data_IF_140659418473
#
_entry.id   IF_140659418473
#
_cell.length_a   1.000
_cell.length_b   1.000
_cell.length_c   1.000
_cell.angle_alpha   90.00
_cell.angle_beta   90.00
_cell.angle_gamma   90.00
#
_symmetry.space_group_name_H-M   'P 1'
#
loop_
_entity.id
_entity.type
_entity.pdbx_description
1 polymer ?
#
# COMPACT_ATOMS: atom_id res chain seq x y z
N UNK A 1 -15.74 9.30 2.98
CA UNK A 1 -14.82 8.32 1.91
C UNK A 1 -14.16 8.16 2.81
N UNK A 2 -13.35 8.80 3.90
CA UNK A 2 -12.38 8.47 4.81
C UNK A 2 -12.25 6.96 5.77
N UNK A 3 -13.74 6.50 5.41
CA UNK A 3 -13.74 5.44 5.82
C UNK A 3 -13.30 4.12 4.85
N UNK A 4 -13.15 4.55 3.69
CA UNK A 4 -12.65 3.07 2.91
C UNK A 4 -11.23 3.10 2.54
N UNK A 5 -10.71 4.00 2.78
CA UNK A 5 -8.74 4.15 2.65
C UNK A 5 -8.90 3.46 4.36
N UNK A 6 -9.33 4.06 5.45
CA UNK A 6 -8.92 3.26 6.41
C UNK A 6 -10.02 1.43 6.54
N UNK A 7 -10.45 1.05 5.98
CA UNK A 7 -11.25 0.06 5.70
C UNK A 7 -9.93 -0.78 4.75
N UNK A 8 -9.63 -0.29 4.12
CA UNK A 8 -8.34 -1.38 2.80
C UNK A 8 -7.76 -1.15 3.66
N UNK A 9 -7.09 -0.08 4.37
CA UNK A 9 -5.64 -0.37 5.37
C UNK A 9 -5.89 -0.85 6.22
N UNK A 10 -6.98 -0.78 6.72
CA UNK A 10 -7.26 -2.00 8.32
C UNK A 10 -7.42 -3.93 7.88
N UNK A 11 -8.28 -3.77 6.43
CA UNK A 11 -8.33 -5.30 5.97
C UNK A 11 -6.85 -5.76 5.94
N UNK A 12 -6.28 -5.17 5.32
CA UNK A 12 -4.40 -5.14 5.39
C UNK A 12 -4.23 -5.61 6.65
N UNK A 13 -4.19 -4.79 7.48
CA UNK A 13 -3.81 -4.17 8.88
C UNK A 13 -3.83 -5.59 9.64
N UNK A 14 -5.10 -6.06 9.60
CA UNK A 14 -5.42 -7.15 10.36
C UNK A 14 -4.99 -8.54 10.00
N UNK A 15 -4.51 -8.75 8.71
CA UNK A 15 -3.72 -9.87 8.12
C UNK A 15 -1.94 -9.42 8.82
N UNK A 16 -1.93 -8.49 8.63
CA UNK A 16 -0.46 -7.68 8.87
C UNK A 16 0.28 -8.83 10.71
N UNK A 17 0.42 -9.64 10.62
CA UNK A 17 1.13 -9.71 12.02
C UNK A 17 2.75 -9.56 11.62
N UNK A 18 3.17 -9.06 10.57
CA UNK A 18 5.04 -8.92 10.48
C UNK A 18 5.16 -7.39 9.53
N UNK A 19 3.92 -6.92 8.86
CA UNK A 19 4.63 -5.23 8.41
C UNK A 19 4.83 -4.80 10.39
N UNK A 20 6.20 -4.53 10.29
CA UNK A 20 6.51 -3.70 11.39
C UNK A 20 5.30 -3.00 11.58
N UNK A 21 4.48 -3.69 12.90
CA UNK A 21 3.36 -2.95 13.06
C UNK A 21 3.50 -1.39 13.74
N UNK A 22 4.45 -1.62 14.06
CA UNK A 22 5.19 0.15 15.29
C UNK A 22 5.20 0.77 14.38
N UNK A 23 6.36 0.59 12.95
CA UNK A 23 6.42 1.19 11.82
C UNK A 23 5.38 1.76 11.25
N UNK A 24 4.71 0.70 10.63
CA UNK A 24 2.97 1.49 10.24
C UNK A 24 2.74 2.00 10.46
N UNK A 25 2.29 2.00 12.28
CA UNK A 25 1.53 2.85 12.72
C UNK A 25 2.12 4.44 13.21
N UNK A 26 3.69 4.66 13.33
CA UNK A 26 4.53 5.77 13.08
C UNK A 26 4.38 6.55 11.84
N UNK A 27 4.23 5.67 10.76
CA UNK A 27 4.44 5.65 9.60
C UNK A 27 2.57 6.58 9.05
N UNK A 28 1.53 5.74 9.72
CA UNK A 28 0.33 6.20 9.56
C UNK A 28 0.29 7.88 10.46
N UNK A 29 0.31 7.86 11.48
CA UNK A 29 0.49 8.79 12.09
C UNK A 29 1.25 9.92 11.90
N UNK A 30 2.28 10.24 11.12
CA UNK A 30 3.53 11.21 10.81
C UNK A 30 2.65 11.12 9.14
N UNK A 31 1.83 10.48 8.65
CA UNK A 31 1.50 11.24 7.32
C UNK A 31 0.16 11.58 6.86
N UNK A 32 -0.62 10.89 8.47
CA UNK A 32 -2.24 11.68 8.76
C UNK A 32 -2.04 13.47 9.13
N UNK A 33 -0.83 13.71 9.93
CA UNK A 33 -0.51 14.86 10.30
C UNK A 33 -0.15 15.92 9.34
N UNK A 34 0.33 15.35 7.99
CA UNK A 34 0.59 15.86 6.57
C UNK A 34 -0.29 16.18 5.52
N UNK A 35 -1.33 15.32 5.82
CA UNK A 35 -2.47 15.05 4.87
C UNK A 35 -3.24 14.89 5.33
N UNK A 36 -4.88 15.89 5.28
CA UNK A 36 -5.86 15.76 5.72
C UNK A 36 -7.30 15.35 4.76
N UNK A 37 -6.79 15.59 3.74
CA UNK A 37 -8.55 15.57 3.04
C UNK A 37 -8.30 14.42 1.82
N UNK A 38 -9.20 14.27 1.19
CA UNK A 38 -9.48 12.90 0.19
C UNK A 38 -8.38 13.52 -1.19
N UNK A 39 -8.21 14.69 -1.43
CA UNK A 39 -7.45 15.24 -2.58
C UNK A 39 -6.66 15.26 -2.52
N UNK A 40 -5.74 14.80 -1.02
CA UNK A 40 -4.25 13.97 -1.02
C UNK A 40 -3.97 12.96 -0.79
N UNK A 41 -4.96 12.09 -1.33
CA UNK A 41 -4.53 10.37 -1.20
C UNK A 41 -3.42 9.72 -1.82
N UNK A 42 -3.05 10.39 -3.08
CA UNK A 42 -2.43 9.94 -3.80
C UNK A 42 -0.74 10.69 -2.82
N UNK A 43 -0.67 11.42 -2.30
CA UNK A 43 0.73 11.99 -1.47
C UNK A 43 0.34 11.13 -0.30
N UNK A 44 -1.16 10.96 0.62
CA UNK A 44 -0.69 10.13 1.36
C UNK A 44 -0.46 8.87 1.37
N UNK A 45 -0.86 8.14 0.58
CA UNK A 45 -0.38 6.51 0.38
C UNK A 45 0.89 6.39 -0.10
N UNK A 46 1.47 7.81 -1.42
CA UNK A 46 2.77 7.46 -1.61
C UNK A 46 3.88 7.74 0.10
N UNK A 47 3.75 8.84 0.79
CA UNK A 47 4.01 8.76 2.24
C UNK A 47 4.05 7.68 3.14
N UNK A 48 3.26 7.18 3.15
CA UNK A 48 3.04 6.09 3.64
C UNK A 48 3.96 4.73 2.96
N UNK A 49 4.04 4.52 1.78
CA UNK A 49 4.61 3.33 0.97
C UNK A 49 6.34 3.49 1.04
N UNK A 50 6.54 5.22 1.32
CA UNK A 50 8.14 5.74 1.67
C UNK A 50 8.38 5.14 2.82
N UNK A 51 7.66 5.62 3.93
CA UNK A 51 8.01 5.30 5.36
C UNK A 51 7.98 3.96 5.51
N UNK A 52 7.56 2.54 4.92
CA UNK A 52 7.46 1.49 4.55
C UNK A 52 8.47 0.73 3.66
N UNK A 53 9.23 1.93 3.08
CA UNK A 53 10.01 1.39 1.99
C UNK A 53 9.84 0.65 1.05
N UNK A 54 8.45 0.42 0.94
CA UNK A 54 7.67 -0.21 -0.55
C UNK A 54 8.26 0.92 -1.55
N UNK A 55 8.71 2.02 -2.08
CA UNK A 55 8.83 2.47 -2.84
C UNK A 55 9.73 4.09 -2.79
N UNK A 56 10.82 4.69 -3.34
CA UNK A 56 11.33 5.27 -3.06
C UNK A 56 11.18 6.29 -3.76
N UNK A 57 11.99 7.67 -3.24
CA UNK A 57 11.51 9.17 -3.93
C UNK A 57 11.36 9.14 -5.57
N UNK A 58 11.72 8.38 -5.93
CA UNK A 58 11.81 8.15 -7.32
C UNK A 58 10.61 7.53 -8.06
N UNK A 59 9.87 6.90 -7.20
CA UNK A 59 8.80 6.20 -7.67
C UNK A 59 8.66 4.65 -7.47
N UNK A 60 10.05 4.44 -7.51
CA UNK A 60 10.66 2.60 -8.04
C UNK A 60 9.87 1.85 -6.62
N UNK A 61 9.28 0.65 -7.08
CA UNK A 61 9.00 -0.02 -5.90
C UNK A 61 10.06 -1.15 -5.30
N UNK A 62 10.33 -1.38 -4.04
CA UNK A 62 11.61 -2.15 -3.62
C UNK A 62 10.80 -3.57 -3.48
N UNK A 63 10.48 -4.31 -4.39
CA UNK A 63 9.65 -5.53 -4.40
C UNK A 63 10.57 -7.00 -3.70
N UNK A 64 11.30 -6.62 -3.34
CA UNK A 64 12.11 -7.86 -2.40
C UNK A 64 11.53 -7.22 -1.22
N UNK A 65 11.03 -5.97 -0.53
CA UNK A 65 11.11 -5.36 0.58
C UNK A 65 8.66 -5.86 0.95
N UNK A 66 8.54 -5.72 -0.73
CA UNK A 66 6.87 -5.74 -0.67
C UNK A 66 6.63 -7.18 -0.31
N UNK A 67 7.74 -8.14 -1.29
CA UNK A 67 7.54 -9.91 -1.22
C UNK A 67 7.74 -10.53 0.15
N UNK A 68 8.81 -9.52 1.20
CA UNK A 68 8.82 -9.93 2.50
C UNK A 68 7.52 -9.26 3.54
N UNK A 69 7.10 -8.51 3.08
CA UNK A 69 6.05 -8.35 3.84
C UNK A 69 4.71 -8.81 3.52
N UNK A 70 4.52 -9.23 2.29
CA UNK A 70 3.37 -9.80 2.22
C UNK A 70 2.97 -11.15 2.00
N UNK A 71 4.54 -11.71 2.01
CA UNK A 71 4.37 -13.53 1.72
C UNK A 71 3.71 -14.17 2.97
N UNK A 72 3.77 -13.58 4.34
CA UNK A 72 2.79 -14.59 4.98
C UNK A 72 1.13 -14.32 4.96
N UNK A 73 1.03 -13.14 4.39
CA UNK A 73 -0.45 -12.51 4.04
C UNK A 73 -0.93 -12.93 3.01
N UNK A 74 -0.64 -13.14 1.55
CA UNK A 74 -0.98 -13.57 0.34
C UNK A 74 -0.20 -15.11 0.63
N UNK A 75 -0.75 -15.29 -0.55
CA UNK A 75 -0.38 -16.69 -1.45
C UNK A 75 0.52 -16.49 -2.15
N UNK A 76 1.63 -16.94 -2.62
CA UNK A 76 2.66 -16.84 -3.29
C UNK A 76 2.46 -16.95 -4.38
N UNK A 77 1.32 -17.13 -5.45
CA UNK A 77 0.50 -16.89 -6.40
C UNK A 77 0.07 -15.39 -6.46
N UNK A 78 -0.41 -14.93 -4.66
CA UNK A 78 -1.08 -13.24 -4.92
C UNK A 78 -0.08 -12.51 -4.97
N UNK A 79 0.80 -13.00 -4.18
CA UNK A 79 1.98 -11.97 -4.15
C UNK A 79 2.85 -11.83 -5.56
N UNK A 80 3.29 -12.87 -6.72
CA UNK A 80 3.45 -12.67 -8.07
C UNK A 80 2.47 -11.49 -8.65
N UNK A 81 1.08 -12.35 -8.38
CA UNK A 81 0.39 -11.28 -9.13
C UNK A 81 0.12 -9.57 -8.75
N UNK A 82 0.36 -9.42 -7.58
CA UNK A 82 0.29 -8.22 -6.90
C UNK A 82 1.63 -7.39 -7.60
N UNK A 83 2.96 -7.84 -7.10
CA UNK A 83 4.46 -7.44 -8.02
C UNK A 83 4.63 -7.32 -9.35
N UNK A 84 3.93 -7.86 -10.53
CA UNK A 84 3.61 -8.03 -11.45
C UNK A 84 2.97 -7.03 -11.94
N UNK A 85 1.82 -7.11 -11.64
CA UNK A 85 0.39 -6.29 -12.05
C UNK A 85 0.14 -4.87 -11.06
N UNK A 86 0.93 -4.75 -9.90
CA UNK A 86 0.51 -3.50 -9.37
C UNK A 86 1.42 -2.74 -9.15
N UNK A 87 2.89 -3.29 -8.97
CA UNK A 87 3.65 -2.46 -8.84
C UNK A 87 4.23 -1.62 -10.20
N UNK A 88 3.50 -0.97 -10.68
CA UNK A 88 3.71 -0.20 -11.72
C UNK A 88 4.21 1.40 -11.82
N UNK A 89 5.30 2.13 -12.02
CA UNK A 89 5.58 3.04 -12.36
C UNK A 89 5.10 3.60 -13.32
N UNK A 90 4.24 4.87 -12.82
CA UNK A 90 3.60 6.45 -13.05
C UNK A 90 4.68 7.58 -13.56
N UNK A 91 3.53 7.95 -14.05
CA UNK A 91 4.23 9.78 -14.29
C UNK A 91 4.93 10.23 -12.98
N UNK A 92 4.10 10.02 -11.95
CA UNK A 92 4.72 10.86 -10.66
C UNK A 92 4.25 9.41 -9.61
N UNK A 93 5.61 9.33 -8.72
CA UNK A 93 5.82 8.78 -7.18
C UNK A 93 3.98 8.69 -6.76
N UNK A 94 3.55 9.28 -6.76
CA UNK A 94 2.01 9.79 -5.49
C UNK A 94 1.23 8.75 -6.34
N UNK A 95 1.15 9.49 -8.03
CA UNK A 95 -0.18 8.50 -8.97
C UNK A 95 0.73 6.73 -9.41
N UNK A 96 1.66 6.30 -8.83
CA UNK A 96 2.67 5.10 -8.86
C UNK A 96 1.51 3.99 -7.40
N UNK A 97 2.63 5.30 -6.31
CA UNK A 97 1.66 4.44 -5.05
C UNK A 97 -0.16 4.12 -5.14
N UNK A 98 -0.61 5.02 -5.80
CA UNK A 98 -2.51 5.49 -5.71
C UNK A 98 -2.55 4.02 -6.42
N UNK A 99 -2.15 3.95 -7.71
CA UNK A 99 -1.98 2.72 -8.64
C UNK A 99 -2.13 1.48 -7.92
N UNK A 100 -1.33 1.30 -7.27
CA UNK A 100 -0.58 0.15 -6.42
C UNK A 100 -1.83 -0.09 -5.73
N UNK A 101 -1.96 0.94 -4.61
CA UNK A 101 -3.17 0.38 -3.58
C UNK A 101 -4.09 0.36 -4.31
N UNK A 102 -4.56 0.95 -5.36
CA UNK A 102 -6.20 0.33 -6.05
C UNK A 102 -6.11 -0.78 -6.38
N UNK A 103 -5.20 -0.86 -6.95
CA UNK A 103 -4.39 -2.52 -8.01
C UNK A 103 -4.95 -3.61 -6.78
N UNK A 104 -4.56 -3.59 -5.68
CA UNK A 104 -4.12 -4.88 -4.78
C UNK A 104 -5.37 -4.79 -4.05
N UNK A 105 -6.29 -4.18 -3.62
CA UNK A 105 -7.87 -3.46 -3.60
C UNK A 105 -8.02 -4.64 -4.22
N UNK A 106 -8.54 -4.54 -5.72
CA UNK A 106 -9.11 -5.14 -6.48
C UNK A 106 -8.92 -6.32 -6.71
N UNK A 107 -7.72 -7.05 -6.66
CA UNK A 107 -6.87 -8.50 -6.49
C UNK A 107 -7.90 -8.83 -5.29
N UNK A 108 -8.11 -8.56 -4.25
CA UNK A 108 -8.04 -8.93 -2.92
C UNK A 108 -10.14 -8.83 -2.41
N UNK A 109 -10.83 -7.68 -3.30
CA UNK A 109 -12.13 -8.25 -3.57
C UNK A 109 -12.76 -9.33 -4.14
N UNK A 110 -13.26 -10.21 -2.95
CA UNK A 110 -14.08 -11.24 -3.74
C UNK A 110 -14.97 -10.86 -4.90
N UNK A 111 -14.66 -11.24 -5.88
CA UNK A 111 -15.83 -11.44 -7.19
C UNK A 111 -17.65 -11.41 -6.36
N UNK A 112 -17.86 -10.48 -5.71
CA UNK A 112 -19.66 -10.62 -6.54
C UNK A 112 -20.17 -11.11 -7.90
N UNK A 113 -20.28 -12.80 -8.00
CA UNK A 113 -20.87 -13.05 -8.77
C UNK A 113 -22.54 -13.17 -8.57
#
# INVERSE_FOLDING_TARGET
MKYFLVVAFALVATSLAKVDQERFKKARAYCETQFKTDEEVAQYTFCLFKKMGFQNEAGDFQKDILRTNFLDVLTQTKIDEVLTKCTVKKATPEESALHAITCIENINRPVST
#
